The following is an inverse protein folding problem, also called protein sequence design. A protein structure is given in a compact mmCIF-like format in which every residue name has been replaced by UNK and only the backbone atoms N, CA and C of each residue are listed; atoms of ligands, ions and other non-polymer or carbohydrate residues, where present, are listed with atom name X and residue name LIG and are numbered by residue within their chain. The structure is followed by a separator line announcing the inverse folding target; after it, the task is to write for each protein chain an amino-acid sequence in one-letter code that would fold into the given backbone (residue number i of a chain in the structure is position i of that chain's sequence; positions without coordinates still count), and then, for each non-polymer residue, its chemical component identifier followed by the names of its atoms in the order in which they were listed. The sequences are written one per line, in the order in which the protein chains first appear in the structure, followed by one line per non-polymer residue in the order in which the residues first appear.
data_IF_513080884211
#
_entry.id   IF_513080884211
#
_cell.length_a   1.000
_cell.length_b   1.000
_cell.length_c   1.000
_cell.angle_alpha   90.00
_cell.angle_beta   90.00
_cell.angle_gamma   90.00
#
_symmetry.space_group_name_H-M   'P 1'
#
loop_
_entity.id
_entity.type
_entity.pdbx_description
1 polymer ?
#
# COMPACT_ATOMS: atom_id res chain seq x y z
N UNK A 1 -2.24 16.25 -25.69
CA UNK A 1 -2.14 15.29 -24.92
C UNK A 1 -2.53 14.00 -25.79
N UNK A 2 -0.93 13.21 -26.03
CA UNK A 2 -0.81 12.24 -26.77
C UNK A 2 -1.04 10.55 -26.59
N UNK A 3 -0.95 10.35 -24.89
CA UNK A 3 -1.27 9.54 -24.16
C UNK A 3 -1.65 9.31 -22.73
N UNK A 4 -3.27 9.02 -22.80
CA UNK A 4 -3.77 9.42 -21.55
C UNK A 4 -4.01 7.97 -21.09
N UNK A 5 -3.69 7.71 -19.67
CA UNK A 5 -3.58 6.13 -18.98
C UNK A 5 -4.21 6.88 -17.15
N UNK A 6 -4.82 5.77 -16.74
CA UNK A 6 -4.83 5.29 -15.54
C UNK A 6 -4.03 4.81 -14.55
N UNK A 7 -4.16 5.04 -13.00
CA UNK A 7 -2.70 4.26 -12.31
C UNK A 7 -3.20 2.82 -12.20
N UNK A 8 -4.20 2.44 -12.51
CA UNK A 8 -4.47 0.71 -12.66
C UNK A 8 -3.76 -0.60 -13.55
N UNK A 9 -3.75 0.95 -15.02
CA UNK A 9 -3.01 0.36 -16.08
C UNK A 9 -2.06 1.12 -16.79
N UNK A 10 -0.87 1.46 -15.62
CA UNK A 10 0.34 1.70 -15.89
C UNK A 10 1.60 0.71 -16.84
N UNK A 11 0.99 -0.23 -16.48
CA UNK A 11 1.69 -1.48 -17.86
C UNK A 11 1.34 -1.76 -18.83
N UNK A 12 0.63 -0.64 -19.55
CA UNK A 12 -0.33 -0.26 -20.88
C UNK A 12 0.69 0.64 -21.21
N UNK A 13 1.52 1.59 -20.49
CA UNK A 13 2.26 2.62 -20.87
C UNK A 13 3.47 2.27 -22.60
N UNK A 14 3.72 1.67 -22.00
CA UNK A 14 4.73 1.26 -23.17
C UNK A 14 3.95 0.86 -24.70
N UNK A 15 3.47 0.25 -24.90
CA UNK A 15 2.42 -0.30 -25.79
C UNK A 15 1.27 0.89 -26.17
N UNK A 16 1.00 1.79 -25.27
CA UNK A 16 0.21 3.03 -25.56
C UNK A 16 1.24 4.18 -26.35
N UNK A 17 2.16 4.52 -25.60
CA UNK A 17 3.45 5.57 -26.43
C UNK A 17 3.66 4.87 -27.59
N UNK A 18 4.01 3.64 -28.02
CA UNK A 18 4.39 2.91 -29.65
C UNK A 18 2.97 3.09 -30.49
N UNK A 19 1.69 3.01 -29.81
CA UNK A 19 0.49 3.23 -30.56
C UNK A 19 0.56 4.61 -30.58
N UNK A 20 0.66 5.33 -30.01
CA UNK A 20 0.99 7.16 -30.22
C UNK A 20 1.59 7.97 -31.48
N UNK A 21 3.26 7.21 -31.19
CA UNK A 21 3.81 7.41 -32.40
C UNK A 21 3.41 6.89 -33.83
N UNK A 22 3.47 5.26 -33.97
CA UNK A 22 3.51 4.83 -34.88
C UNK A 22 1.77 5.85 -35.79
N UNK A 23 0.71 5.39 -35.12
CA UNK A 23 -0.56 5.77 -35.52
C UNK A 23 -0.70 7.55 -35.59
N UNK A 24 0.25 8.56 -35.17
CA UNK A 24 0.09 10.02 -34.86
C UNK A 24 -1.31 10.04 -33.90
N UNK A 25 -2.18 9.56 -33.07
CA UNK A 25 -3.45 9.51 -32.66
C UNK A 25 -2.73 9.74 -31.23
N UNK A 26 -3.69 10.49 -30.67
CA UNK A 26 -4.09 10.61 -28.81
C UNK A 26 -4.60 8.93 -28.75
N UNK A 27 -3.99 8.21 -27.62
CA UNK A 27 -3.85 6.98 -26.76
C UNK A 27 -4.81 7.09 -25.62
N UNK A 28 -6.07 6.94 -25.18
CA UNK A 28 -6.64 6.97 -23.90
C UNK A 28 -6.86 5.51 -23.72
N UNK A 29 -6.60 5.51 -22.57
CA UNK A 29 -6.89 4.13 -21.79
C UNK A 29 -7.31 4.22 -20.10
N UNK A 30 -8.54 4.15 -19.55
CA UNK A 30 -8.58 4.47 -18.24
C UNK A 30 -8.76 3.00 -17.67
N UNK A 31 -8.28 2.25 -17.14
CA UNK A 31 -9.04 1.17 -16.22
C UNK A 31 -9.32 1.48 -14.77
N UNK A 32 -10.61 1.68 -14.43
CA UNK A 32 -11.65 1.76 -13.19
C UNK A 32 -10.90 1.22 -11.81
N UNK A 33 -11.07 -0.27 -11.98
CA UNK A 33 -10.43 -0.96 -10.92
C UNK A 33 -9.28 -1.69 -11.39
N UNK A 34 -8.59 -2.21 -10.19
CA UNK A 34 -7.59 -3.34 -10.22
C UNK A 34 -8.15 -4.59 -10.69
N UNK A 35 -8.10 -5.52 -11.78
CA UNK A 35 -8.49 -6.64 -11.46
C UNK A 35 -6.90 -7.68 -10.94
N UNK A 36 -6.02 -7.58 -10.67
CA UNK A 36 -4.65 -8.06 -10.18
C UNK A 36 -3.99 -6.71 -9.94
N UNK A 37 -3.44 -7.37 -8.69
CA UNK A 37 -2.07 -6.16 -8.17
C UNK A 37 -1.24 -6.11 -9.08
N UNK A 38 -0.54 -4.72 -9.59
CA UNK A 38 0.63 -4.75 -10.47
C UNK A 38 1.59 -5.76 -9.60
N UNK A 39 2.24 -6.56 -10.42
CA UNK A 39 3.41 -7.40 -10.03
C UNK A 39 4.75 -5.93 -9.92
N UNK A 40 5.19 -6.60 -9.04
CA UNK A 40 6.47 -5.88 -8.66
C UNK A 40 7.49 -5.76 -9.88
N UNK A 41 7.45 -4.53 -10.21
CA UNK A 41 8.47 -3.85 -10.97
C UNK A 41 9.87 -3.46 -10.60
N UNK A 42 10.56 -3.75 -10.68
CA UNK A 42 12.18 -3.14 -10.52
C UNK A 42 11.91 -1.51 -10.52
N UNK A 43 11.81 -1.03 -9.18
CA UNK A 43 11.52 0.49 -9.18
C UNK A 43 13.11 1.13 -8.80
N UNK A 44 13.45 1.94 -9.52
CA UNK A 44 14.73 2.91 -9.28
C UNK A 44 13.96 3.76 -7.54
N UNK A 45 15.17 2.82 -6.83
CA UNK A 45 14.83 3.25 -5.09
C UNK A 45 15.57 4.83 -5.47
N UNK A 46 15.18 5.65 -4.26
CA UNK A 46 16.14 6.89 -4.05
C UNK A 46 17.33 6.71 -2.83
N UNK A 47 16.69 6.03 -2.08
CA UNK A 47 17.65 5.25 -0.58
C UNK A 47 18.63 3.66 -1.29
N UNK A 48 19.15 3.50 -1.00
CA UNK A 48 20.08 2.41 -1.02
C UNK A 48 19.38 1.22 0.01
N UNK A 49 19.40 2.14 1.14
CA UNK A 49 18.93 1.34 2.39
C UNK A 49 17.25 1.11 2.83
N UNK A 50 16.54 1.74 2.22
CA UNK A 50 15.26 2.21 2.51
C UNK A 50 13.82 1.77 1.06
N UNK A 51 13.10 1.47 1.62
CA UNK A 51 12.10 0.56 0.63
C UNK A 51 10.58 1.28 1.20
N UNK A 52 9.88 1.63 0.18
CA UNK A 52 8.38 1.64 0.01
C UNK A 52 7.49 0.48 -0.06
N UNK A 53 6.64 -0.31 0.50
CA UNK A 53 6.54 -2.13 0.24
C UNK A 53 4.82 -1.51 -0.02
N UNK A 54 4.04 -1.07 -1.22
CA UNK A 54 2.61 -1.39 -1.51
C UNK A 54 2.07 -3.03 -0.45
N UNK A 55 1.17 -2.89 0.14
CA UNK A 55 0.76 -3.80 0.49
C UNK A 55 -1.26 -3.90 0.47
N UNK A 56 -1.43 -3.00 -0.04
CA UNK A 56 -3.03 -2.52 -0.57
C UNK A 56 -3.01 -1.28 -1.65
N UNK A 57 -4.23 -1.62 -2.25
CA UNK A 57 -4.88 -0.41 -3.12
C UNK A 57 -6.00 0.10 -3.05
N UNK A 58 -6.35 1.16 -2.81
CA UNK A 58 -7.84 1.62 -3.05
C UNK A 58 -8.54 1.18 -1.27
N UNK A 59 -9.52 2.07 -1.14
CA UNK A 59 -10.21 2.10 0.13
C UNK A 59 -11.87 1.75 0.54
N UNK A 60 -12.25 1.37 1.40
CA UNK A 60 -13.53 0.71 1.46
C UNK A 60 -14.22 1.45 2.38
N UNK A 61 -13.31 2.91 2.84
CA UNK A 61 -13.66 3.86 3.88
C UNK A 61 -14.51 5.17 3.34
N UNK A 62 -15.64 5.81 4.21
CA UNK A 62 -16.51 6.72 2.95
C UNK A 62 -16.28 8.02 3.70
N UNK A 63 -15.18 8.09 3.81
CA UNK A 63 -14.59 9.68 4.46
C UNK A 63 -15.12 10.73 3.82
N UNK A 64 -16.12 11.80 4.27
CA UNK A 64 -17.25 12.92 3.87
C UNK A 64 -16.41 13.19 2.53
N UNK A 65 -14.64 13.68 2.64
CA UNK A 65 -13.76 14.83 2.10
C UNK A 65 -13.09 13.40 0.79
N UNK A 66 -13.12 12.63 0.95
CA UNK A 66 -12.02 11.43 0.53
C UNK A 66 -12.29 11.20 -0.76
N UNK A 67 -11.85 11.64 -2.09
CA UNK A 67 -12.03 11.11 -3.48
C UNK A 67 -11.42 9.73 -3.68
N UNK A 68 -10.65 9.33 -2.88
CA UNK A 68 -9.97 8.04 -2.90
C UNK A 68 -11.02 7.06 -3.37
N UNK A 69 -11.51 6.78 -3.23
CA UNK A 69 -12.57 5.52 -3.51
C UNK A 69 -13.19 5.61 -4.43
N UNK A 70 -13.62 6.95 -4.98
CA UNK A 70 -13.87 6.69 -6.77
C UNK A 70 -12.70 6.71 -7.70
N UNK A 71 -11.37 7.26 -7.12
CA UNK A 71 -10.14 7.27 -7.77
C UNK A 71 -9.37 5.77 -7.99
N UNK A 72 -9.55 5.25 -6.87
CA UNK A 72 -8.64 4.11 -6.42
C UNK A 72 -9.68 2.78 -6.41
N UNK A 73 -10.68 2.74 -6.51
CA UNK A 73 -11.80 1.53 -6.32
C UNK A 73 -11.52 1.39 -4.95
N UNK A 74 -12.29 0.07 -4.97
CA UNK A 74 -12.63 -0.74 -3.57
C UNK A 74 -10.85 -1.18 -3.34
N UNK A 75 -10.73 -1.56 -2.12
CA UNK A 75 -9.75 -2.26 -1.68
C UNK A 75 -9.65 -3.71 -2.19
N UNK A 76 -7.60 -3.37 -2.80
CA UNK A 76 -7.73 -4.80 -3.09
C UNK A 76 -6.43 -5.27 -2.12
N UNK A 77 -6.00 -5.97 -1.83
CA UNK A 77 -5.06 -6.30 -0.75
C UNK A 77 -3.84 -7.32 -1.62
N UNK A 78 -2.58 -7.20 -1.60
CA UNK A 78 -1.24 -8.14 -2.00
C UNK A 78 -1.67 -9.48 -0.45
N UNK A 79 -1.08 -10.22 -1.29
CA UNK A 79 -1.29 -11.68 -0.94
C UNK A 79 -0.10 -11.56 0.42
N UNK A 80 -0.18 -12.10 1.27
CA UNK A 80 0.64 -12.01 2.48
C UNK A 80 2.31 -12.43 2.17
N UNK A 81 1.97 -13.94 1.48
CA UNK A 81 3.46 -14.42 0.96
C UNK A 81 4.21 -13.92 -0.45
N UNK A 82 3.28 -12.80 -0.92
CA UNK A 82 4.08 -11.55 -1.88
C UNK A 82 4.58 -10.66 -1.87
N UNK A 83 3.70 -9.88 -0.53
CA UNK A 83 4.60 -9.24 0.28
C UNK A 83 6.06 -9.50 0.80
N UNK A 84 5.86 -10.43 1.34
CA UNK A 84 6.51 -10.97 2.37
C UNK A 84 8.66 -11.20 1.46
N UNK A 85 8.34 -12.07 0.17
CA UNK A 85 8.74 -12.53 -0.55
C UNK A 85 9.57 -11.06 -1.42
N UNK A 86 9.02 -10.17 -1.98
CA UNK A 86 9.30 -8.49 -1.95
C UNK A 86 10.33 -8.03 -1.13
N UNK A 87 10.06 -8.58 0.01
CA UNK A 87 10.93 -7.95 1.49
C UNK A 87 11.70 -8.60 1.83
N UNK A 88 11.73 -9.92 1.74
CA UNK A 88 13.00 -10.77 1.53
C UNK A 88 13.40 -9.82 0.36
N UNK A 89 13.26 -10.00 -1.08
CA UNK A 89 14.65 -9.67 -2.06
C UNK A 89 14.97 -7.94 -1.70
N UNK A 90 14.12 -7.10 -1.34
CA UNK A 90 14.77 -6.09 -0.90
C UNK A 90 15.71 -5.57 0.06
N UNK A 91 15.83 -6.34 1.23
CA UNK A 91 16.74 -7.19 2.40
C UNK A 91 18.33 -7.86 1.65
N UNK A 92 17.65 -8.86 0.81
CA UNK A 92 19.17 -9.09 -0.08
C UNK A 92 19.72 -8.44 -0.75
N UNK A 93 19.25 -7.08 -1.20
CA UNK A 93 19.66 -6.07 -2.05
C UNK A 93 20.13 -5.01 -1.16
N UNK A 94 20.37 -5.15 0.35
CA UNK A 94 21.04 -4.06 1.49
C UNK A 94 20.09 -3.36 1.99
N UNK A 95 18.47 -3.20 1.67
CA UNK A 95 17.53 -2.44 2.37
C UNK A 95 17.22 -3.35 3.91
N UNK A 96 17.58 -1.88 4.57
CA UNK A 96 17.50 -2.35 6.03
C UNK A 96 16.15 -1.51 6.55
N UNK A 97 15.10 -1.18 6.06
CA UNK A 97 13.94 0.07 6.23
C UNK A 97 12.86 -0.46 5.30
N UNK A 98 11.44 -0.86 5.86
CA UNK A 98 10.90 -1.22 4.85
C UNK A 98 9.65 0.16 5.45
N UNK A 99 8.65 0.66 4.30
CA UNK A 99 7.75 1.38 5.29
C UNK A 99 6.54 0.76 4.07
N UNK A 100 5.62 0.20 5.03
CA UNK A 100 4.04 -0.31 4.48
C UNK A 100 3.27 0.53 4.01
N UNK A 101 2.82 0.62 2.68
CA UNK A 101 1.90 1.48 2.39
C UNK A 101 0.66 0.95 1.98
N UNK A 102 -0.68 1.38 2.22
CA UNK A 102 -1.85 1.62 1.90
C UNK A 102 -2.94 2.95 2.46
N UNK A 103 -4.12 2.68 1.41
CA UNK A 103 -5.18 3.92 2.05
C UNK A 103 -5.68 3.87 3.05
N UNK A 104 -5.85 2.64 3.66
CA UNK A 104 -6.45 1.86 5.26
C UNK A 104 -5.53 1.02 5.88
N UNK A 105 -3.99 1.08 5.83
CA UNK A 105 -2.85 0.40 5.87
C UNK A 105 -3.40 -0.92 6.93
N UNK A 106 -4.10 -0.87 7.93
CA UNK A 106 -4.61 -1.58 9.07
C UNK A 106 -5.96 -2.38 8.98
N UNK A 107 -6.56 -2.14 7.61
CA UNK A 107 -7.39 -3.07 7.04
C UNK A 107 -6.96 -3.78 6.68
N UNK A 108 -5.45 -4.38 5.97
CA UNK A 108 -5.44 -5.55 5.25
C UNK A 108 -5.68 -6.56 6.07
N UNK A 109 -6.22 -7.36 4.96
CA UNK A 109 -6.60 -8.80 5.13
C UNK A 109 -8.15 -8.78 5.32
N UNK A 110 -8.53 -8.08 5.19
CA UNK A 110 -10.05 -7.72 5.24
C UNK A 110 -10.72 -8.41 4.53
N UNK A 111 -9.95 -7.84 3.15
CA UNK A 111 -10.49 -8.67 1.64
C UNK A 111 -10.75 -10.24 1.76
N UNK A 112 -9.52 -10.71 2.69
CA UNK A 112 -9.84 -12.21 2.71
C UNK A 112 -10.24 -12.86 3.46
N UNK A 113 -11.44 -11.98 4.77
CA UNK A 113 -11.79 -12.56 5.61
C UNK A 113 -10.88 -12.57 6.86
N UNK A 114 -9.66 -12.28 7.27
CA UNK A 114 -9.23 -12.68 7.98
C UNK A 114 -8.55 -10.92 8.56
N UNK A 115 -9.16 -10.20 10.01
CA UNK A 115 -9.10 -9.14 10.42
C UNK A 115 -7.83 -8.88 11.47
N UNK A 116 -7.03 -10.31 11.42
CA UNK A 116 -5.80 -10.12 12.48
C UNK A 116 -4.54 -10.00 11.02
N UNK A 117 -5.07 -10.05 9.77
CA UNK A 117 -4.13 -10.32 8.89
C UNK A 117 -2.44 -9.24 8.79
N UNK A 118 -3.11 -7.99 9.30
CA UNK A 118 -1.95 -6.68 9.50
C UNK A 118 -1.37 -6.89 10.42
N UNK A 119 -1.76 -6.82 11.60
CA UNK A 119 -0.94 -8.00 12.90
C UNK A 119 0.01 -8.90 12.47
N UNK A 120 -0.36 -10.12 12.01
CA UNK A 120 0.36 -11.35 11.60
C UNK A 120 1.33 -10.48 10.70
N UNK A 121 1.09 -10.06 9.70
CA UNK A 121 2.30 -9.51 8.85
C UNK A 121 3.15 -8.69 9.41
N UNK A 122 3.00 -7.90 10.23
CA UNK A 122 3.96 -7.34 11.28
C UNK A 122 5.02 -7.90 11.60
N UNK A 123 4.16 -9.09 12.46
CA UNK A 123 4.63 -10.36 13.26
C UNK A 123 5.85 -11.52 12.06
N UNK A 124 5.45 -11.81 11.28
CA UNK A 124 6.07 -12.54 9.77
C UNK A 124 7.05 -11.61 9.43
N UNK A 125 7.12 -10.03 9.05
CA UNK A 125 8.41 -8.88 9.41
C UNK A 125 9.25 -9.11 9.86
N UNK A 126 9.14 -9.38 11.21
CA UNK A 126 9.93 -8.85 12.21
C UNK A 126 10.81 -10.41 12.51
N UNK A 127 10.78 -11.84 11.70
CA UNK A 127 11.31 -12.75 11.40
C UNK A 127 11.85 -12.49 10.40
N UNK A 128 12.39 -11.74 9.58
CA UNK A 128 12.63 -11.26 7.96
C UNK A 128 14.48 -11.26 8.73
N UNK A 129 15.65 -11.95 8.32
CA UNK A 129 17.04 -11.77 8.94
C UNK A 129 17.11 -10.27 8.17
N UNK A 130 18.48 -9.63 8.46
CA UNK A 130 18.96 -8.37 8.06
C UNK A 130 17.48 -7.25 7.65
N UNK A 131 16.20 -7.23 8.16
CA UNK A 131 15.04 -6.21 8.02
C UNK A 131 15.43 -5.37 9.40
N UNK A 132 16.14 -4.38 9.80
CA UNK A 132 16.38 -3.76 10.96
C UNK A 132 15.00 -3.13 11.86
N UNK A 133 14.43 -2.32 10.32
CA UNK A 133 12.79 -1.55 10.74
C UNK A 133 12.22 -1.49 9.53
N UNK A 134 11.00 -1.63 10.46
CA UNK A 134 9.48 -2.05 9.79
C UNK A 134 8.54 -0.76 10.50
N UNK A 135 7.93 0.37 9.18
CA UNK A 135 6.91 1.33 9.39
C UNK A 135 6.04 0.87 8.68
N UNK A 136 4.77 1.50 9.11
CA UNK A 136 3.67 2.01 8.16
C UNK A 136 3.29 3.01 8.07
N UNK A 137 2.48 3.50 7.11
CA UNK A 137 1.65 4.50 6.99
C UNK A 137 0.25 4.23 6.81
N UNK A 138 -0.30 5.56 7.38
CA UNK A 138 -2.19 5.88 7.19
C UNK A 138 -2.97 4.72 7.29
N UNK A 139 -2.76 4.02 8.61
CA UNK A 139 -3.47 3.54 9.68
C UNK A 139 -5.01 4.39 9.57
N UNK A 140 -6.02 3.56 10.43
CA UNK A 140 -7.33 4.29 10.31
C UNK A 140 -7.94 3.79 11.49
N UNK A 141 -7.96 4.82 12.67
CA UNK A 141 -7.81 4.42 14.15
C UNK A 141 -8.87 3.38 14.94
N UNK A 142 -9.95 3.48 13.50
CA UNK A 142 -11.17 2.42 13.61
C UNK A 142 -10.55 0.59 13.45
N UNK A 143 -9.83 1.03 12.30
CA UNK A 143 -9.55 -0.77 12.81
C UNK A 143 -7.65 -1.14 13.32
N UNK A 144 -7.67 0.10 14.17
CA UNK A 144 -6.49 0.03 15.19
C UNK A 144 -7.22 -1.28 16.29
N UNK A 145 -6.70 -2.49 16.04
CA UNK A 145 -7.02 -3.65 16.94
C UNK A 145 -5.72 -3.63 17.92
N UNK A 146 -6.33 -4.30 19.42
CA UNK A 146 -5.34 -4.66 20.28
C UNK A 146 -4.09 -5.37 19.90
N UNK A 147 -4.44 -6.41 19.15
CA UNK A 147 -3.64 -7.19 18.39
C UNK A 147 -2.76 -6.40 17.50
N UNK A 148 -2.73 -5.51 16.57
CA UNK A 148 -2.14 -4.39 16.22
C UNK A 148 -0.76 -4.12 17.25
N UNK A 149 -1.85 -3.76 17.71
CA UNK A 149 -0.56 -2.77 19.13
C UNK A 149 0.19 -3.92 19.97
N UNK A 150 -0.37 -5.13 20.46
CA UNK A 150 0.59 -6.22 20.33
C UNK A 150 1.70 -6.50 19.73
N UNK A 151 1.58 -6.53 18.24
CA UNK A 151 2.62 -7.00 17.08
C UNK A 151 3.35 -5.83 17.47
N UNK A 152 3.21 -4.52 17.93
CA UNK A 152 4.35 -3.49 17.36
C UNK A 152 4.75 -3.38 18.68
N UNK A 153 4.49 -3.49 19.93
CA UNK A 153 5.12 -4.11 21.17
C UNK A 153 6.08 -5.11 20.97
N UNK A 154 5.35 -6.32 20.59
CA UNK A 154 6.14 -7.61 20.66
C UNK A 154 6.90 -7.72 19.46
N UNK A 155 7.25 -7.65 18.77
CA UNK A 155 7.60 -7.36 17.37
C UNK A 155 9.46 -6.41 17.80
N UNK A 156 10.36 -6.19 17.82
CA UNK A 156 11.61 -5.43 18.00
C UNK A 156 12.22 -4.66 16.82
N UNK A 157 11.94 -5.14 15.73
CA UNK A 157 11.75 -4.10 14.30
C UNK A 157 10.97 -3.52 13.99
N UNK A 158 9.35 -3.81 14.45
CA UNK A 158 8.51 -2.90 14.11
C UNK A 158 8.24 -1.49 15.40
N UNK A 159 8.55 -0.43 14.18
CA UNK A 159 8.91 0.55 15.02
C UNK A 159 8.09 1.35 15.89
N UNK A 160 8.12 1.90 17.18
CA UNK A 160 7.14 2.69 17.77
C UNK A 160 6.68 4.25 17.64
N UNK A 161 6.29 4.10 15.98
CA UNK A 161 5.59 5.38 15.47
C UNK A 161 4.91 4.98 14.75
N UNK A 162 3.67 6.23 15.24
CA UNK A 162 2.01 5.89 14.67
C UNK A 162 2.12 7.38 14.01
N UNK A 163 1.67 7.40 12.38
CA UNK A 163 1.47 8.59 11.44
C UNK A 163 -0.32 8.06 11.06
N UNK A 164 -1.01 8.50 12.43
CA UNK A 164 -2.51 8.27 12.32
C UNK A 164 -3.40 10.00 12.12
N UNK A 165 -3.91 10.09 11.06
CA UNK A 165 -4.50 11.21 10.79
C UNK A 165 -5.89 11.51 12.20
N UNK A 166 -5.67 12.52 12.57
CA UNK A 166 -6.67 12.82 13.55
C UNK A 166 -7.78 13.76 13.13
N UNK A 167 -7.94 14.31 11.73
CA UNK A 167 -8.78 14.65 11.34
C UNK A 167 -9.71 16.03 11.70
N UNK A 168 -9.79 15.90 12.91
CA UNK A 168 -10.78 17.00 14.06
C UNK A 168 -10.63 17.00 15.51
N UNK A 169 -10.15 17.87 16.01
CA UNK A 169 -10.37 17.85 17.44
C UNK A 169 -11.76 18.05 18.19
N UNK A 170 -12.92 18.05 17.41
CA UNK A 170 -14.23 18.22 17.32
C UNK A 170 -15.15 17.24 17.18
N UNK A 171 -16.18 16.50 18.47
CA UNK A 171 -16.95 15.79 18.51
C UNK A 171 -17.67 16.21 17.07
N UNK A 172 -18.23 17.35 16.98
CA UNK A 172 -19.25 17.92 16.62
C UNK A 172 -19.02 17.88 14.93
N UNK A 173 -17.76 18.14 14.36
CA UNK A 173 -16.79 18.33 13.09
C UNK A 173 -16.95 16.29 12.43
N UNK A 174 -16.85 15.95 13.60
CA UNK A 174 -16.11 14.26 13.15
C UNK A 174 -17.48 13.32 12.99
N UNK A 175 -18.88 14.47 13.44
CA UNK A 175 -19.82 13.63 13.02
C UNK A 175 -20.65 13.85 12.11
N UNK A 176 -20.11 14.88 11.34
CA UNK A 176 -20.60 15.63 9.82
C UNK A 176 -20.41 15.21 8.96
#
# INVERSE_FOLDING_TARGET
VDVVFGTHNIGSLPVLLERARVNAEAQVEIVESLEVFPSTRPTRRESAYAAWVSISVGCNNTCTFCIVPSLRGKEKDRRPGDVLAEIEALVGEGVLEVTLLGQNVNAYGVEFGDRAAFAKLLRACGEIDGLERVRFTSPHPADFTDDVIAAMAETPNVMPQLHMPLQSGSDRLLKE
#
